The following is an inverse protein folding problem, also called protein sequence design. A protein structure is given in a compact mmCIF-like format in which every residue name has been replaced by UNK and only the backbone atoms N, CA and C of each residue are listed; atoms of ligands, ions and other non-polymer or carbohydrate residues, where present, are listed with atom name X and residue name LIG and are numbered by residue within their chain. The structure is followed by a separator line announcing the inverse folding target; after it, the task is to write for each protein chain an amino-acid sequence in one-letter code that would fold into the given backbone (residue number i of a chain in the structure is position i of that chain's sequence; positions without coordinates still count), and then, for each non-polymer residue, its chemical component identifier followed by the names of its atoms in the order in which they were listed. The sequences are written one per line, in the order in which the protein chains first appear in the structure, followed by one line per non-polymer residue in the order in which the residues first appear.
data_IF_191570972042
#
_entry.id   IF_191570972042
#
_cell.length_a   1.000
_cell.length_b   1.000
_cell.length_c   1.000
_cell.angle_alpha   90.00
_cell.angle_beta   90.00
_cell.angle_gamma   90.00
#
_symmetry.space_group_name_H-M   'P 1'
#
loop_
_entity.id
_entity.type
_entity.pdbx_description
1 polymer ?
#
# COMPACT_ATOMS: atom_id res chain seq x y z
N UNK A 1 -4.92 -9.75 1.79
CA UNK A 1 -3.22 -10.06 1.66
C UNK A 1 -2.92 -8.62 2.22
N UNK A 2 -1.61 -8.87 3.24
CA UNK A 2 -0.78 -7.61 3.61
C UNK A 2 0.33 -7.66 3.34
N UNK A 3 0.98 -6.65 2.36
CA UNK A 3 2.39 -6.70 2.23
C UNK A 3 3.34 -5.56 2.71
N UNK A 4 4.41 -6.00 3.70
CA UNK A 4 5.06 -5.10 4.12
C UNK A 4 6.36 -5.10 3.88
N UNK A 5 6.68 -4.01 3.44
CA UNK A 5 8.10 -3.84 2.67
C UNK A 5 8.99 -2.95 3.73
N UNK A 6 9.90 -3.36 4.39
CA UNK A 6 10.52 -3.04 5.87
C UNK A 6 12.21 -1.97 5.53
N UNK A 7 11.89 -2.13 3.76
CA UNK A 7 13.19 -1.48 3.07
C UNK A 7 13.08 0.30 3.49
N UNK A 8 14.46 0.49 3.15
CA UNK A 8 14.98 2.03 3.40
C UNK A 8 14.75 2.77 2.43
N UNK A 9 14.26 2.28 1.22
CA UNK A 9 14.27 2.64 -0.41
C UNK A 9 12.61 3.28 -0.26
N UNK A 10 11.96 4.13 -0.86
CA UNK A 10 10.49 4.09 -1.29
C UNK A 10 10.40 2.86 -2.22
N UNK A 11 8.85 2.31 -2.17
CA UNK A 11 8.39 1.21 -2.69
C UNK A 11 8.07 1.94 -4.10
N UNK A 12 8.41 0.88 -5.32
CA UNK A 12 8.24 1.74 -6.36
C UNK A 12 6.77 0.98 -7.20
N UNK A 13 6.51 1.32 -8.42
CA UNK A 13 5.29 1.27 -9.37
C UNK A 13 5.25 -0.02 -9.12
N UNK A 14 6.40 -0.93 -9.72
CA UNK A 14 6.49 -2.61 -10.06
C UNK A 14 5.95 -2.98 -8.75
N UNK A 15 6.36 -2.82 -7.41
CA UNK A 15 6.25 -3.55 -6.33
C UNK A 15 4.40 -3.10 -6.08
N UNK A 16 3.85 -2.16 -6.40
CA UNK A 16 2.42 -2.11 -6.07
C UNK A 16 2.13 -2.95 -7.34
N UNK A 17 2.43 -2.95 -8.47
CA UNK A 17 1.71 -3.77 -9.44
C UNK A 17 1.72 -5.47 -9.68
N UNK A 18 2.63 -5.57 -8.96
CA UNK A 18 3.44 -6.96 -8.48
C UNK A 18 2.14 -7.73 -7.00
N UNK A 19 2.15 -6.74 -6.62
CA UNK A 19 1.43 -7.29 -5.33
C UNK A 19 -0.07 -7.53 -5.79
N UNK A 20 -1.29 -6.53 -6.23
CA UNK A 20 -2.00 -6.34 -7.06
C UNK A 20 -2.65 -7.37 -8.08
N UNK A 21 -1.35 -7.73 -8.96
CA UNK A 21 -1.63 -8.76 -9.53
C UNK A 21 -1.67 -10.17 -8.95
N UNK A 22 -0.61 -10.34 -7.80
CA UNK A 22 -0.71 -11.48 -6.98
C UNK A 22 -1.99 -11.64 -6.14
N UNK A 23 -2.67 -10.50 -5.66
CA UNK A 23 -3.89 -10.50 -5.00
C UNK A 23 -5.06 -10.69 -5.99
N UNK A 24 -5.33 -10.33 -6.68
CA UNK A 24 -6.27 -10.89 -7.76
C UNK A 24 -6.15 -11.79 -8.66
N UNK A 25 -4.74 -12.76 -8.74
CA UNK A 25 -4.71 -13.92 -8.69
C UNK A 25 -5.54 -15.24 -8.03
N UNK A 26 -5.04 -14.76 -6.37
CA UNK A 26 -5.49 -15.37 -5.16
C UNK A 26 -7.09 -14.80 -5.12
N UNK A 27 -7.92 -13.96 -5.60
CA UNK A 27 -8.67 -13.70 -5.63
C UNK A 27 -9.18 -12.83 -3.80
N UNK A 28 -8.16 -11.70 -3.89
CA UNK A 28 -8.32 -11.69 -2.23
C UNK A 28 -7.56 -9.53 -2.41
N UNK A 29 -8.31 -8.75 -1.37
CA UNK A 29 -8.15 -7.94 -1.35
C UNK A 29 -6.54 -7.91 -0.91
N UNK A 30 -5.55 -6.32 -1.37
CA UNK A 30 -4.59 -6.28 -0.53
C UNK A 30 -4.37 -4.77 -0.18
N UNK A 31 -3.37 -4.82 0.66
CA UNK A 31 -3.00 -3.79 1.54
C UNK A 31 -1.41 -3.92 1.27
N UNK A 32 -0.83 -2.27 1.34
CA UNK A 32 0.43 -2.37 1.04
C UNK A 32 1.25 -1.41 2.18
N UNK A 33 2.15 -1.95 3.15
CA UNK A 33 2.81 -1.26 4.03
C UNK A 33 4.23 -1.00 3.58
N UNK A 34 4.94 0.22 3.84
CA UNK A 34 6.02 0.63 3.34
C UNK A 34 6.66 1.33 4.84
N UNK A 35 8.21 0.99 5.37
CA UNK A 35 8.84 2.02 6.17
C UNK A 35 9.46 3.46 5.31
N UNK A 36 9.83 3.57 4.25
CA UNK A 36 10.52 4.22 3.50
C UNK A 36 9.23 5.52 2.73
N UNK A 37 8.27 4.81 2.25
CA UNK A 37 7.10 5.00 1.65
C UNK A 37 7.22 5.20 0.52
N UNK A 38 6.29 5.74 -0.24
CA UNK A 38 6.22 5.23 -1.52
C UNK A 38 7.28 6.35 -3.00
N UNK A 39 7.10 5.77 -4.04
CA UNK A 39 7.77 6.62 -5.49
C UNK A 39 6.42 7.47 -5.57
N UNK A 40 6.03 8.96 -6.29
CA UNK A 40 4.99 9.37 -6.75
C UNK A 40 4.81 8.64 -7.31
N UNK A 41 5.13 7.95 -8.39
CA UNK A 41 4.10 6.94 -9.72
C UNK A 41 3.55 5.96 -8.80
N UNK A 42 4.41 4.93 -7.94
CA UNK A 42 3.51 4.44 -7.20
C UNK A 42 2.30 4.59 -6.50
N UNK A 43 2.14 5.61 -5.52
CA UNK A 43 1.11 6.25 -4.97
C UNK A 43 0.23 6.18 -6.06
N UNK A 44 0.07 7.06 -7.39
CA UNK A 44 -0.89 7.80 -8.27
C UNK A 44 -1.28 5.66 -8.79
N UNK A 45 -0.37 5.10 -8.98
CA UNK A 45 -1.15 3.84 -9.34
C UNK A 45 -1.90 3.03 -8.79
N UNK A 46 -1.72 3.32 -7.05
CA UNK A 46 -2.63 2.86 -6.23
C UNK A 46 -3.30 3.39 -6.01
N UNK A 47 -3.52 4.66 -6.07
CA UNK A 47 -5.17 4.90 -6.70
C UNK A 47 -5.97 4.54 -7.61
N UNK A 48 -5.58 4.37 -8.68
CA UNK A 48 -6.06 4.01 -9.90
C UNK A 48 -6.52 2.38 -9.70
N UNK A 49 -5.24 1.25 -8.93
CA UNK A 49 -5.79 0.54 -8.92
C UNK A 49 -6.53 0.17 -7.43
N UNK A 50 -7.00 1.10 -6.51
CA UNK A 50 -7.88 0.77 -5.78
C UNK A 50 -6.46 0.25 -4.07
N UNK A 51 -5.18 0.27 -4.35
CA UNK A 51 -5.09 0.03 -3.14
C UNK A 51 -4.68 0.83 -1.98
N UNK A 52 -5.42 0.05 -0.86
CA UNK A 52 -4.45 1.07 0.21
C UNK A 52 -3.26 0.89 0.56
N UNK A 53 -2.38 2.35 0.49
CA UNK A 53 -0.96 2.25 1.09
C UNK A 53 -1.14 3.01 2.32
N UNK A 54 0.15 2.54 3.07
CA UNK A 54 0.69 3.00 4.36
C UNK A 54 2.11 3.07 4.79
N UNK A 55 2.00 3.73 5.24
CA UNK A 55 3.59 4.36 5.99
C UNK A 55 3.79 3.49 7.44
N UNK A 56 4.40 2.87 7.22
CA UNK A 56 4.86 2.79 8.79
C UNK A 56 5.82 3.93 9.55
N UNK A 57 5.12 4.55 10.68
CA UNK A 57 6.43 5.64 11.49
C UNK A 57 7.32 4.36 12.22
N UNK A 58 8.10 5.09 13.24
CA UNK A 58 9.44 4.95 13.74
C UNK A 58 8.65 4.08 15.28
N UNK A 59 7.46 4.22 15.79
CA UNK A 59 6.71 3.64 16.58
C UNK A 59 6.10 2.55 16.10
N UNK A 60 6.22 2.20 14.70
CA UNK A 60 5.32 0.74 14.08
C UNK A 60 3.90 1.10 13.73
N UNK A 61 3.42 2.54 14.26
CA UNK A 61 2.13 3.23 14.24
C UNK A 61 1.62 2.79 12.16
N UNK A 62 0.85 2.74 11.45
CA UNK A 62 0.15 2.33 9.81
C UNK A 62 -0.37 3.87 9.87
N UNK A 63 0.31 4.70 9.00
CA UNK A 63 -0.46 6.05 8.82
C UNK A 63 -0.91 6.00 7.13
N UNK A 64 -2.18 6.57 6.99
CA UNK A 64 -2.15 5.97 5.71
C UNK A 64 -2.27 7.48 5.28
N UNK A 65 -2.09 6.63 3.61
CA UNK A 65 -1.46 7.95 2.66
C UNK A 65 -1.88 7.84 1.41
N UNK A 66 -3.31 7.02 1.23
CA UNK A 66 -4.23 7.33 0.34
C UNK A 66 -5.69 7.22 0.62
N UNK A 67 -6.87 7.79 -0.66
CA UNK A 67 -7.90 7.82 -0.14
C UNK A 67 -8.54 6.25 0.50
N UNK A 68 -8.06 5.08 -0.29
CA UNK A 68 -8.80 4.00 0.28
C UNK A 68 -8.00 3.19 1.58
N UNK A 69 -6.63 3.84 1.79
CA UNK A 69 -6.00 3.37 3.14
C UNK A 69 -7.39 4.74 4.16
N UNK A 70 -7.29 5.56 4.09
CA UNK A 70 -8.27 6.48 4.88
C UNK A 70 -9.30 5.97 4.96
N UNK A 71 -9.97 5.49 4.22
CA UNK A 71 -11.16 4.51 4.27
C UNK A 71 -11.24 3.94 5.22
N UNK A 72 -10.17 2.62 4.86
CA UNK A 72 -9.35 1.27 5.27
C UNK A 72 -9.98 1.67 6.69
N UNK A 73 -8.59 2.40 7.32
CA UNK A 73 -8.39 2.92 8.46
C UNK A 73 -9.63 3.59 9.36
N UNK A 74 -10.84 3.96 8.53
CA UNK A 74 -11.73 4.58 9.35
C UNK A 74 -12.92 3.34 9.50
N UNK A 75 -12.52 2.32 8.83
CA UNK A 75 -13.61 0.96 9.03
C UNK A 75 -14.71 0.90 7.63
N UNK A 76 -14.87 2.39 6.41
CA UNK A 76 -15.40 1.71 6.09
C UNK A 76 -15.49 1.30 4.60
N UNK A 77 -14.86 0.52 4.66
CA UNK A 77 -13.90 -0.68 3.83
C UNK A 77 -14.83 -2.27 3.77
#
# INVERSE_FOLDING_TARGET
MAQVDPSVRPASLRDVECLWLTAMTESADCVYFSLAGYAEEARARADQLRVPLFVLDLTGTPQPVNAMADALDAGDA
#
